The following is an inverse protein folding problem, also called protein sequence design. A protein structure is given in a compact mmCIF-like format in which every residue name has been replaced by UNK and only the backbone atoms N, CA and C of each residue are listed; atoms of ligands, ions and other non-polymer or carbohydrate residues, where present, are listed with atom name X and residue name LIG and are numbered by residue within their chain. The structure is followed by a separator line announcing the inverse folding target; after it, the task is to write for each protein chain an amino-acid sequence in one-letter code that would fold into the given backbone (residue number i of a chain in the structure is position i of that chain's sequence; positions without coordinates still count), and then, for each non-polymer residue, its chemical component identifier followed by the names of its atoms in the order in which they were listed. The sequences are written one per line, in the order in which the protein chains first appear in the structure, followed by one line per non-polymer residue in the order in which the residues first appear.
data_IF_941795731410
#
_entry.id   IF_941795731410
#
_cell.length_a   1.000
_cell.length_b   1.000
_cell.length_c   1.000
_cell.angle_alpha   90.00
_cell.angle_beta   90.00
_cell.angle_gamma   90.00
#
_symmetry.space_group_name_H-M   'P 1'
#
loop_
_entity.id
_entity.type
_entity.pdbx_description
1 polymer ?
#
# COMPACT_ATOMS: atom_id res chain seq x y z
N UNK A 1 -9.29 -55.51 -8.89
CA UNK A 1 -9.86 -54.27 -8.85
C UNK A 1 -9.66 -53.22 -7.81
N UNK A 2 -8.84 -52.44 -8.11
CA UNK A 2 -8.25 -51.25 -7.03
C UNK A 2 -9.29 -49.98 -7.42
N UNK A 3 -9.54 -49.52 -6.52
CA UNK A 3 -10.34 -48.13 -6.87
C UNK A 3 -9.24 -47.21 -7.42
N UNK A 4 -10.11 -46.05 -7.52
CA UNK A 4 -9.60 -44.85 -8.33
C UNK A 4 -9.77 -44.08 -7.36
N UNK A 5 -9.06 -42.95 -6.85
CA UNK A 5 -9.05 -41.89 -6.32
C UNK A 5 -10.16 -40.77 -6.44
N UNK A 6 -10.21 -40.56 -8.00
CA UNK A 6 -10.79 -38.77 -8.20
C UNK A 6 -12.35 -38.79 -8.29
N UNK A 7 -12.84 -39.82 -7.49
CA UNK A 7 -14.49 -39.67 -6.84
C UNK A 7 -15.25 -39.48 -5.76
N UNK A 8 -14.07 -38.77 -5.24
CA UNK A 8 -15.07 -38.37 -3.77
C UNK A 8 -15.00 -36.85 -3.52
N UNK A 9 -16.50 -36.80 -3.52
CA UNK A 9 -17.02 -35.34 -3.25
C UNK A 9 -17.33 -35.30 -1.56
N UNK A 10 -16.29 -34.87 -0.87
CA UNK A 10 -16.87 -34.73 0.51
C UNK A 10 -15.84 -33.51 1.31
N UNK A 11 -16.59 -32.55 1.02
CA UNK A 11 -16.86 -31.26 2.02
C UNK A 11 -15.79 -31.40 3.21
N UNK A 12 -15.32 -30.34 3.53
CA UNK A 12 -14.48 -30.52 4.70
C UNK A 12 -15.60 -29.63 5.70
N UNK A 13 -16.02 -30.39 6.36
CA UNK A 13 -16.66 -30.16 7.96
C UNK A 13 -16.20 -29.33 8.80
N UNK A 14 -15.81 -28.22 8.58
CA UNK A 14 -15.14 -27.62 10.23
C UNK A 14 -14.36 -26.25 9.98
N UNK A 15 -14.12 -25.57 8.48
CA UNK A 15 -14.10 -24.13 8.45
C UNK A 15 -14.48 -23.47 8.15
N UNK A 16 -14.41 -22.15 8.10
CA UNK A 16 -15.30 -21.22 8.13
C UNK A 16 -15.35 -20.81 6.10
N UNK A 17 -16.96 -20.73 6.19
CA UNK A 17 -17.08 -21.11 4.52
C UNK A 17 -17.15 -19.45 3.61
N UNK A 18 -16.04 -18.34 4.14
CA UNK A 18 -15.79 -17.36 3.55
C UNK A 18 -14.65 -17.76 2.91
N UNK A 19 -13.49 -18.78 2.62
CA UNK A 19 -12.69 -18.94 1.93
C UNK A 19 -12.41 -19.56 0.57
N UNK A 20 -13.88 -20.81 0.67
CA UNK A 20 -13.39 -22.04 -0.63
C UNK A 20 -13.85 -21.63 -1.90
N UNK A 21 -13.12 -21.02 -2.53
CA UNK A 21 -13.60 -20.62 -3.66
C UNK A 21 -13.10 -22.18 -4.61
N UNK A 22 -13.83 -22.73 -4.88
CA UNK A 22 -13.33 -23.88 -6.12
C UNK A 22 -12.67 -23.41 -7.46
N UNK A 23 -11.22 -23.06 -7.40
CA UNK A 23 -10.28 -22.07 -8.62
C UNK A 23 -10.47 -23.63 -9.05
N UNK A 24 -10.30 -23.15 -10.75
CA UNK A 24 -9.74 -24.38 -11.89
C UNK A 24 -8.29 -24.04 -11.54
N UNK A 25 -7.48 -25.34 -12.37
CA UNK A 25 -6.22 -25.32 -11.72
C UNK A 25 -5.53 -23.99 -13.29
N UNK A 26 -5.94 -23.32 -13.35
CA UNK A 26 -5.35 -22.47 -14.46
C UNK A 26 -5.73 -21.32 -13.59
N UNK A 27 -6.61 -21.05 -12.86
CA UNK A 27 -6.63 -19.40 -11.57
C UNK A 27 -6.22 -19.50 -11.03
N UNK A 28 -5.92 -20.66 -10.32
CA UNK A 28 -5.27 -20.78 -9.59
C UNK A 28 -3.62 -20.74 -9.90
N UNK A 29 -3.40 -21.62 -10.78
CA UNK A 29 -2.12 -20.53 -11.96
C UNK A 29 -1.60 -19.30 -12.42
N UNK A 30 -2.71 -18.44 -12.68
CA UNK A 30 -2.99 -17.05 -12.95
C UNK A 30 -2.52 -16.23 -11.77
N UNK A 31 -3.46 -16.55 -10.46
CA UNK A 31 -3.09 -16.33 -9.04
C UNK A 31 -1.74 -16.15 -8.68
N UNK A 32 -1.01 -17.26 -8.89
CA UNK A 32 0.17 -17.27 -8.28
C UNK A 32 1.32 -16.52 -9.40
N UNK A 33 1.28 -16.75 -10.47
CA UNK A 33 2.00 -15.75 -11.33
C UNK A 33 1.66 -14.07 -10.54
N UNK A 34 0.42 -13.86 -10.73
CA UNK A 34 0.16 -11.97 -10.14
C UNK A 34 0.66 -12.39 -8.99
N UNK A 35 0.95 -13.03 -8.12
CA UNK A 35 1.16 -12.84 -6.87
C UNK A 35 2.64 -12.71 -7.14
N UNK A 36 3.59 -13.62 -7.20
CA UNK A 36 4.77 -13.31 -7.93
C UNK A 36 5.38 -12.10 -8.32
N UNK A 37 4.40 -11.77 -9.86
CA UNK A 37 4.87 -10.05 -9.81
C UNK A 37 4.62 -9.72 -9.16
N UNK A 38 3.93 -9.41 -8.14
CA UNK A 38 3.58 -8.19 -7.15
C UNK A 38 4.75 -8.63 -5.91
N UNK A 39 5.33 -9.60 -5.93
CA UNK A 39 6.41 -9.80 -4.96
C UNK A 39 7.75 -9.05 -5.21
N UNK A 40 8.24 -9.63 -6.96
CA UNK A 40 8.86 -8.96 -7.87
C UNK A 40 8.62 -7.26 -7.98
N UNK A 41 7.84 -6.92 -8.06
CA UNK A 41 7.10 -5.20 -8.45
C UNK A 41 7.48 -4.32 -6.79
N UNK A 42 7.74 -5.03 -5.92
CA UNK A 42 7.77 -4.51 -4.45
C UNK A 42 9.66 -4.04 -4.15
N UNK A 43 10.05 -3.23 -4.65
CA UNK A 43 11.35 -2.57 -4.23
C UNK A 43 11.97 -3.12 -2.64
N UNK A 44 11.16 -3.20 -1.56
CA UNK A 44 11.50 -4.12 -0.56
C UNK A 44 12.14 -5.48 -0.77
N UNK A 45 11.67 -5.92 -1.63
CA UNK A 45 12.03 -7.57 -2.13
C UNK A 45 13.81 -6.91 -3.14
N UNK A 46 14.28 -5.80 -3.27
CA UNK A 46 15.49 -6.19 -4.40
C UNK A 46 16.66 -6.07 -3.84
N UNK A 47 16.86 -6.01 -2.67
CA UNK A 47 18.08 -5.76 -1.95
C UNK A 47 18.32 -7.24 -1.18
N UNK A 48 17.84 -7.97 -0.93
CA UNK A 48 18.66 -9.37 -0.82
C UNK A 48 19.12 -9.47 -2.01
N UNK A 49 20.15 -10.46 -2.04
CA UNK A 49 20.96 -11.09 -3.06
C UNK A 49 19.87 -11.54 -4.46
N UNK A 50 19.73 -10.87 -5.30
CA UNK A 50 18.92 -11.36 -6.86
C UNK A 50 18.27 -12.62 -6.07
N UNK A 51 16.84 -11.90 -6.15
CA UNK A 51 15.63 -13.27 -5.92
C UNK A 51 16.61 -14.73 -6.94
N UNK A 52 17.22 -15.62 -6.31
CA UNK A 52 17.25 -16.90 -6.96
C UNK A 52 15.63 -17.32 -7.72
N UNK A 53 15.25 -17.33 -8.74
CA UNK A 53 13.91 -17.60 -9.02
C UNK A 53 13.19 -19.04 -7.73
N UNK A 54 14.70 -19.75 -7.18
CA UNK A 54 14.29 -20.91 -6.34
C UNK A 54 13.56 -19.49 -4.87
N UNK A 55 14.13 -18.71 -4.68
CA UNK A 55 13.89 -18.11 -3.39
C UNK A 55 12.48 -17.64 -3.43
N UNK A 56 12.08 -16.89 -4.85
CA UNK A 56 10.81 -16.58 -5.02
C UNK A 56 9.58 -18.03 -5.24
N UNK A 57 10.12 -19.03 -5.68
CA UNK A 57 9.16 -20.46 -5.56
C UNK A 57 9.16 -20.82 -4.31
N UNK A 58 9.88 -20.94 -3.59
CA UNK A 58 9.64 -21.28 -2.19
C UNK A 58 8.83 -20.97 -1.33
N UNK A 59 8.97 -18.96 -1.27
CA UNK A 59 8.14 -17.95 -0.72
C UNK A 59 6.47 -18.15 -0.98
N UNK A 60 6.30 -19.05 -2.49
CA UNK A 60 5.31 -19.25 -2.80
C UNK A 60 4.77 -20.17 -2.68
N UNK A 61 5.62 -21.23 -1.99
CA UNK A 61 5.32 -22.42 -1.92
C UNK A 61 5.54 -23.71 -3.35
N UNK A 62 6.01 -23.26 -4.42
CA UNK A 62 5.96 -23.91 -5.72
C UNK A 62 7.50 -24.23 -6.03
N UNK A 63 7.35 -25.20 -7.39
CA UNK A 63 8.78 -25.81 -7.77
C UNK A 63 8.95 -24.15 -8.73
N UNK A 64 10.33 -23.99 -8.72
CA UNK A 64 10.98 -23.04 -9.57
C UNK A 64 10.27 -23.58 -11.27
N UNK A 65 10.89 -24.71 -11.47
CA UNK A 65 10.36 -25.25 -12.53
C UNK A 65 8.24 -24.96 -13.33
N UNK A 66 7.56 -24.66 -12.05
CA UNK A 66 6.26 -24.47 -11.77
C UNK A 66 6.03 -23.22 -12.11
N UNK A 67 7.24 -21.78 -11.36
CA UNK A 67 6.49 -20.60 -11.63
C UNK A 67 7.73 -20.42 -12.54
N UNK A 68 8.08 -20.63 -13.02
CA UNK A 68 8.97 -19.92 -14.66
C UNK A 68 7.46 -20.88 -15.54
N UNK A 69 7.16 -21.50 -15.71
CA UNK A 69 5.80 -22.18 -16.42
C UNK A 69 4.65 -21.38 -16.44
N UNK A 70 4.52 -20.80 -15.15
CA UNK A 70 3.28 -20.18 -14.93
C UNK A 70 3.20 -18.50 -15.56
N UNK A 71 4.98 -18.14 -15.15
CA UNK A 71 4.92 -16.66 -15.45
C UNK A 71 5.32 -16.70 -17.19
N UNK A 72 5.86 -17.40 -17.81
CA UNK A 72 5.73 -17.47 -18.91
C UNK A 72 4.26 -17.67 -19.78
N UNK A 73 3.80 -18.82 -19.14
CA UNK A 73 2.23 -18.65 -19.94
C UNK A 73 1.08 -17.44 -19.79
N UNK A 74 1.58 -16.62 -18.33
CA UNK A 74 0.52 -15.18 -18.40
C UNK A 74 1.51 -14.28 -18.66
N UNK A 75 2.85 -13.92 -18.70
CA UNK A 75 3.58 -12.26 -18.96
C UNK A 75 4.53 -12.76 -19.78
N UNK A 76 4.50 -14.56 -20.69
CA UNK A 76 5.36 -14.10 -22.13
C UNK A 76 6.94 -14.66 -21.48
N UNK A 77 7.68 -13.99 -20.44
CA UNK A 77 8.80 -13.91 -19.83
C UNK A 77 9.21 -14.99 -18.41
N UNK A 78 10.33 -15.33 -18.28
CA UNK A 78 10.81 -15.63 -17.28
C UNK A 78 10.96 -14.84 -16.10
N UNK A 79 10.73 -15.13 -14.33
CA UNK A 79 10.71 -13.85 -13.48
C UNK A 79 11.85 -13.52 -12.98
N UNK A 80 12.79 -13.92 -13.95
CA UNK A 80 13.91 -13.52 -14.27
C UNK A 80 14.24 -11.72 -15.05
N UNK A 81 14.01 -12.00 -16.48
CA UNK A 81 13.67 -11.10 -17.34
C UNK A 81 12.55 -9.86 -16.79
N UNK A 82 11.68 -10.67 -16.14
CA UNK A 82 10.76 -9.78 -15.61
C UNK A 82 11.50 -8.89 -14.41
N UNK A 83 12.23 -9.17 -13.49
CA UNK A 83 12.24 -8.15 -12.67
C UNK A 83 13.55 -7.34 -12.93
N UNK A 84 14.54 -7.88 -14.00
CA UNK A 84 15.53 -7.27 -14.59
C UNK A 84 14.63 -6.05 -15.58
N UNK A 85 13.50 -6.38 -16.18
CA UNK A 85 12.96 -5.31 -16.77
C UNK A 85 12.26 -4.47 -15.55
N UNK A 86 11.72 -4.51 -14.88
CA UNK A 86 11.52 -3.51 -13.94
C UNK A 86 12.89 -2.87 -13.23
N UNK A 87 13.51 -3.27 -12.93
CA UNK A 87 15.21 -2.78 -12.59
C UNK A 87 15.46 -1.99 -13.47
N UNK A 88 15.24 -2.18 -14.77
CA UNK A 88 15.74 -0.91 -15.88
C UNK A 88 14.61 -0.09 -15.65
N UNK A 89 13.31 -0.68 -16.19
CA UNK A 89 12.83 0.63 -15.98
C UNK A 89 13.19 1.76 -15.02
N UNK A 90 12.66 0.93 -14.03
CA UNK A 90 13.43 2.09 -12.76
C UNK A 90 14.39 2.77 -12.95
N UNK A 91 15.46 2.31 -13.19
CA UNK A 91 16.64 3.57 -13.61
C UNK A 91 16.66 4.02 -14.72
N UNK A 92 15.42 4.05 -15.59
CA UNK A 92 15.38 5.28 -16.77
C UNK A 92 14.74 6.05 -16.23
N UNK A 93 13.68 5.90 -15.73
CA UNK A 93 12.84 6.81 -14.92
C UNK A 93 13.95 7.68 -13.64
N UNK A 94 14.88 6.89 -13.21
CA UNK A 94 15.50 7.47 -12.00
C UNK A 94 16.96 8.83 -13.11
N UNK A 95 17.22 8.03 -14.14
CA UNK A 95 17.76 8.54 -15.19
C UNK A 95 17.85 9.91 -15.95
N UNK A 96 16.51 9.74 -16.04
CA UNK A 96 15.39 11.04 -16.69
C UNK A 96 14.98 12.20 -15.41
N UNK A 97 14.82 11.73 -14.72
CA UNK A 97 13.75 12.46 -13.63
C UNK A 97 14.57 13.52 -12.58
N UNK A 98 16.06 12.68 -12.59
CA UNK A 98 17.65 13.01 -11.39
C UNK A 98 18.09 13.50 -12.01
N UNK A 99 19.22 14.76 -10.96
CA UNK A 99 20.39 14.43 -11.20
C UNK A 99 21.79 13.68 -10.62
N UNK A 100 20.72 12.44 -10.03
CA UNK A 100 21.73 10.95 -9.24
C UNK A 100 22.97 10.85 -10.31
N UNK A 101 24.11 10.25 -9.40
CA UNK A 101 25.22 9.50 -10.00
C UNK A 101 24.61 8.31 -10.46
N UNK A 102 25.25 8.23 -12.13
CA UNK A 102 24.71 6.48 -12.61
C UNK A 102 25.17 5.70 -11.70
N UNK A 103 26.00 5.43 -10.67
CA UNK A 103 26.52 4.46 -9.51
C UNK A 103 25.35 4.35 -9.04
N UNK A 104 25.12 5.43 -8.25
CA UNK A 104 23.82 5.44 -7.25
C UNK A 104 22.82 5.00 -7.67
N UNK A 105 22.37 5.19 -9.16
CA UNK A 105 21.38 4.88 -10.25
C UNK A 105 20.92 3.24 -10.09
N UNK A 106 22.49 3.01 -10.36
CA UNK A 106 22.35 1.49 -10.40
C UNK A 106 21.96 0.52 -9.05
N UNK A 107 22.87 1.33 -8.35
CA UNK A 107 22.25 0.56 -6.52
C UNK A 107 21.24 0.38 -6.31
N UNK A 108 20.46 1.98 -6.10
CA UNK A 108 19.41 1.75 -6.13
C UNK A 108 18.20 1.25 -7.01
N UNK A 109 18.38 1.02 -8.17
CA UNK A 109 17.29 0.03 -9.13
C UNK A 109 17.84 -1.26 -8.74
N UNK A 110 18.96 -1.85 -7.59
CA UNK A 110 18.81 -2.97 -7.19
C UNK A 110 19.82 -4.26 -8.42
N UNK A 111 20.70 -3.30 -8.79
CA UNK A 111 22.11 -4.01 -9.03
C UNK A 111 23.41 -4.28 -8.30
N UNK A 112 23.77 -5.03 -8.15
CA UNK A 112 24.62 -5.11 -7.52
C UNK A 112 26.39 -4.69 -7.60
N UNK A 113 26.12 -4.55 -9.46
CA UNK A 113 27.08 -3.82 -10.41
C UNK A 113 26.56 -3.10 -11.29
N UNK A 114 27.75 -2.15 -11.32
CA UNK A 114 27.37 -1.06 -12.34
C UNK A 114 27.42 -1.76 -13.77
N UNK A 115 28.79 -3.18 -13.49
CA UNK A 115 29.61 -3.13 -15.03
C UNK A 115 28.09 -3.92 -15.59
N UNK A 116 27.75 -5.02 -14.48
CA UNK A 116 26.47 -5.48 -15.03
C UNK A 116 24.94 -4.79 -15.63
N UNK A 117 24.65 -3.60 -14.89
CA UNK A 117 23.60 -2.29 -15.01
C UNK A 117 23.70 -2.41 -15.99
N UNK A 118 24.99 -2.01 -16.77
CA UNK A 118 25.22 -0.72 -17.97
C UNK A 118 25.17 -2.20 -19.25
N UNK A 119 25.15 -3.33 -19.07
CA UNK A 119 25.27 -4.01 -19.95
C UNK A 119 24.00 -4.54 -20.43
N UNK A 120 23.28 -4.44 -19.15
CA UNK A 120 21.86 -4.90 -19.26
C UNK A 120 20.37 -4.02 -19.83
N UNK A 121 21.17 -2.48 -19.45
CA UNK A 121 20.53 -0.76 -20.00
C UNK A 121 21.28 -1.45 -21.33
N UNK A 122 22.55 -1.06 -21.75
CA UNK A 122 23.00 -1.14 -23.37
C UNK A 122 21.69 -2.11 -24.35
N UNK A 123 21.93 -3.55 -23.79
CA UNK A 123 21.37 -4.69 -24.15
C UNK A 123 19.87 -4.58 -24.51
N UNK A 124 19.14 -3.32 -23.64
CA UNK A 124 17.62 -3.23 -23.51
C UNK A 124 17.47 -2.34 -24.08
N UNK A 125 17.77 -1.13 -24.50
CA UNK A 125 17.54 0.52 -24.77
C UNK A 125 18.41 0.56 -26.05
N UNK A 126 19.69 0.13 -26.30
CA UNK A 126 20.52 0.43 -27.59
C UNK A 126 22.11 1.33 -27.29
N UNK A 127 21.55 2.46 -26.10
CA UNK A 127 21.80 3.19 -25.25
C UNK A 127 23.02 3.43 -23.65
N UNK A 128 23.69 4.08 -23.98
CA UNK A 128 24.74 4.00 -22.42
C UNK A 128 23.92 4.90 -21.62
N UNK A 129 23.88 4.67 -20.32
CA UNK A 129 22.86 5.31 -19.33
C UNK A 129 22.80 7.15 -19.34
N UNK A 130 25.16 6.92 -19.42
CA UNK A 130 25.52 8.39 -19.52
C UNK A 130 25.15 9.65 -20.55
N UNK A 131 24.28 8.39 -21.88
CA UNK A 131 23.75 9.24 -22.96
C UNK A 131 22.47 10.14 -22.70
N UNK A 132 21.66 8.65 -22.28
CA UNK A 132 19.95 9.06 -21.68
C UNK A 132 19.95 10.07 -20.88
N UNK A 133 21.17 10.25 -19.90
CA UNK A 133 21.10 11.52 -19.36
C UNK A 133 21.41 12.52 -19.52
N UNK A 134 22.18 12.97 -20.65
CA UNK A 134 22.67 13.77 -21.48
C UNK A 134 21.50 14.66 -22.00
N UNK A 135 20.70 13.64 -22.75
CA UNK A 135 19.04 13.53 -23.60
C UNK A 135 18.41 14.12 -22.50
N UNK A 136 17.92 13.38 -21.52
CA UNK A 136 16.88 13.83 -20.22
C UNK A 136 17.06 14.83 -19.42
N UNK A 137 18.45 15.56 -19.60
CA UNK A 137 18.71 16.50 -18.52
C UNK A 137 17.75 18.09 -18.93
N UNK A 138 16.64 18.46 -18.17
CA UNK A 138 16.32 19.26 -17.70
C UNK A 138 17.55 20.32 -16.44
N UNK A 139 17.90 21.20 -16.99
CA UNK A 139 18.37 22.15 -15.59
C UNK A 139 17.62 22.19 -14.68
N UNK A 140 17.48 21.56 -13.42
CA UNK A 140 17.07 21.73 -11.82
C UNK A 140 17.64 23.27 -11.67
N UNK A 141 17.11 24.24 -10.69
CA UNK A 141 18.13 25.46 -10.48
C UNK A 141 18.93 24.56 -9.16
N UNK A 142 20.12 25.09 -9.54
CA UNK A 142 21.32 25.10 -8.65
C UNK A 142 20.83 26.00 -7.66
N UNK A 143 20.41 25.74 -6.58
CA UNK A 143 20.15 26.17 -5.07
C UNK A 143 20.45 25.44 -4.12
N UNK A 144 20.89 25.93 -2.89
CA UNK A 144 21.28 25.46 -1.33
C UNK A 144 19.86 25.04 -1.23
N UNK A 145 19.31 23.49 -1.65
CA UNK A 145 18.49 22.89 -0.44
C UNK A 145 17.75 21.48 -2.16
N UNK A 146 18.54 20.46 -1.47
CA UNK A 146 18.72 19.12 -2.93
C UNK A 146 17.93 18.35 -3.01
N UNK A 147 16.48 18.52 -2.75
CA UNK A 147 15.62 17.94 -2.78
C UNK A 147 15.54 16.53 -4.15
N UNK A 148 15.37 15.62 -4.06
CA UNK A 148 15.49 14.71 -5.33
C UNK A 148 13.82 14.78 -5.63
N UNK A 149 13.20 15.19 -7.29
CA UNK A 149 12.29 15.19 -7.73
C UNK A 149 12.03 13.66 -8.78
N UNK A 150 10.86 13.42 -8.72
CA UNK A 150 10.54 12.19 -9.57
C UNK A 150 9.05 12.62 -9.83
N UNK A 151 8.74 11.84 -10.80
CA UNK A 151 7.58 12.13 -12.01
C UNK A 151 6.58 10.60 -11.93
N UNK A 152 5.38 10.73 -11.11
CA UNK A 152 4.72 9.25 -11.09
C UNK A 152 3.12 9.19 -11.52
N UNK A 153 3.43 8.59 -13.21
CA UNK A 153 2.22 8.93 -13.32
C UNK A 153 1.08 7.85 -13.21
N UNK A 154 -0.40 8.66 -13.26
CA UNK A 154 -1.39 7.99 -13.13
C UNK A 154 -2.31 8.08 -14.26
N UNK A 155 -3.21 6.90 -14.15
CA UNK A 155 -4.46 6.56 -15.09
C UNK A 155 -5.54 7.22 -15.18
N UNK A 156 -6.39 8.28 -16.00
CA UNK A 156 -7.57 8.94 -15.83
C UNK A 156 -8.76 7.87 -15.95
N UNK A 157 -9.96 7.94 -15.52
CA UNK A 157 -10.12 8.92 -14.84
C UNK A 157 -9.79 8.91 -13.36
N UNK A 158 -9.20 9.94 -12.35
CA UNK A 158 -8.90 10.16 -11.04
C UNK A 158 -9.62 11.38 -10.37
N UNK A 159 -10.10 10.93 -9.66
CA UNK A 159 -10.81 12.01 -8.27
C UNK A 159 -9.68 12.39 -7.27
N UNK A 160 -8.97 13.39 -7.17
CA UNK A 160 -8.20 13.41 -6.87
C UNK A 160 -8.61 14.27 -5.25
N UNK A 161 -9.87 15.46 -5.71
CA UNK A 161 -10.13 15.77 -4.22
C UNK A 161 -10.86 14.60 -3.46
N UNK A 162 -11.60 13.59 -3.89
CA UNK A 162 -12.10 12.69 -3.10
C UNK A 162 -10.50 11.29 -2.64
N UNK A 163 -9.83 11.58 -3.02
CA UNK A 163 -8.35 10.76 -2.04
C UNK A 163 -7.72 11.65 -1.29
N UNK A 164 -7.72 13.18 -1.45
CA UNK A 164 -7.16 13.91 -0.69
C UNK A 164 -8.33 14.12 0.86
N UNK A 165 -9.28 14.06 0.07
CA UNK A 165 -10.11 14.99 1.21
C UNK A 165 -10.82 13.42 2.49
N UNK A 166 -10.78 11.97 1.90
CA UNK A 166 -10.34 11.12 2.58
C UNK A 166 -9.16 11.05 3.81
N UNK A 167 -8.09 11.75 3.07
CA UNK A 167 -6.58 11.44 3.83
C UNK A 167 -7.10 12.58 4.76
N UNK A 168 -7.24 13.70 4.43
CA UNK A 168 -7.29 15.30 5.34
C UNK A 168 -8.09 14.85 7.01
N UNK A 169 -9.61 14.10 6.49
CA UNK A 169 -9.97 13.89 7.64
C UNK A 169 -9.28 12.47 8.27
N UNK A 170 -7.82 11.99 8.46
CA UNK A 170 -7.47 11.01 8.90
C UNK A 170 -6.12 11.85 9.27
N UNK A 171 -5.89 12.83 9.00
CA UNK A 171 -4.39 13.43 9.23
C UNK A 171 -3.82 13.57 10.37
N UNK A 172 -2.77 14.08 10.98
CA UNK A 172 -2.42 13.66 12.61
C UNK A 172 -0.92 14.58 11.92
N UNK A 173 -1.40 15.90 12.82
CA UNK A 173 -0.57 17.00 12.64
C UNK A 173 0.92 16.72 13.54
N UNK A 174 2.34 17.46 12.94
CA UNK A 174 3.34 16.74 12.72
C UNK A 174 3.81 15.81 12.03
N UNK A 175 3.07 15.16 11.51
CA UNK A 175 3.78 13.91 10.49
C UNK A 175 2.75 13.88 8.97
N UNK A 176 1.80 14.88 8.87
CA UNK A 176 1.04 14.66 7.68
C UNK A 176 0.47 16.42 7.46
N UNK A 177 0.62 16.13 6.47
CA UNK A 177 -0.02 18.11 6.01
C UNK A 177 -0.71 17.50 4.30
N UNK A 178 -2.61 17.50 4.38
CA UNK A 178 -2.72 17.51 3.00
C UNK A 178 -3.37 19.10 2.78
N UNK A 179 -3.04 19.19 1.22
CA UNK A 179 -3.29 20.36 0.85
C UNK A 179 -4.65 20.37 -0.38
N UNK A 180 -6.05 20.96 0.14
CA UNK A 180 -7.05 20.65 -1.02
C UNK A 180 -7.22 22.03 -2.14
N UNK A 181 -6.75 22.76 -1.80
CA UNK A 181 -6.36 24.03 -2.32
C UNK A 181 -6.46 23.64 -4.48
N UNK A 182 -7.02 23.93 -5.02
CA UNK A 182 -7.08 23.37 -6.86
C UNK A 182 -5.81 24.47 -7.03
N UNK A 183 -4.86 23.69 -7.84
CA UNK A 183 -3.57 23.75 -8.28
C UNK A 183 -2.59 23.61 -7.57
N UNK A 184 -2.80 23.35 -6.29
CA UNK A 184 -1.93 22.86 -5.37
C UNK A 184 -2.32 21.87 -4.49
N UNK A 185 -3.40 21.02 -4.90
CA UNK A 185 -3.17 19.66 -4.42
C UNK A 185 -2.29 18.53 -4.30
N UNK A 186 -2.00 18.45 -3.16
CA UNK A 186 -0.94 17.10 -2.38
C UNK A 186 -1.08 16.56 -1.30
N UNK A 187 -0.02 16.02 -0.81
CA UNK A 187 -0.01 15.57 0.36
C UNK A 187 1.72 15.89 1.13
N UNK A 188 2.19 16.27 1.94
CA UNK A 188 3.41 16.34 2.42
C UNK A 188 3.31 15.69 3.83
N UNK A 189 4.70 14.46 3.86
CA UNK A 189 4.89 13.52 5.03
C UNK A 189 6.39 13.44 5.69
N UNK A 190 6.27 13.38 6.69
CA UNK A 190 7.52 12.60 7.40
C UNK A 190 7.31 11.00 7.50
N UNK A 191 8.30 10.21 7.30
CA UNK A 191 8.41 8.91 6.70
C UNK A 191 9.54 8.16 7.27
N UNK A 192 9.45 7.11 8.13
CA UNK A 192 10.61 5.78 8.37
C UNK A 192 10.45 4.85 7.71
N UNK A 193 11.96 4.54 6.93
CA UNK A 193 11.97 2.89 6.18
C UNK A 193 13.51 2.44 6.57
N UNK A 194 13.19 1.09 6.84
CA UNK A 194 13.71 0.54 6.68
C UNK A 194 14.39 -0.58 5.84
N UNK A 195 15.68 -0.45 5.48
CA UNK A 195 16.19 -0.94 4.13
C UNK A 195 17.42 -1.91 5.12
N UNK A 196 17.12 -3.25 5.50
CA UNK A 196 18.34 -4.21 6.17
C UNK A 196 18.50 -3.56 7.32
N UNK A 197 19.56 -3.59 7.94
CA UNK A 197 19.62 -3.11 9.30
C UNK A 197 19.60 -1.17 9.10
N UNK A 198 19.58 -0.80 8.04
CA UNK A 198 19.63 0.53 7.82
C UNK A 198 18.18 1.07 8.14
N UNK A 199 18.50 2.49 8.97
CA UNK A 199 17.31 3.19 9.09
C UNK A 199 16.80 4.12 8.75
N UNK A 200 16.43 4.88 7.60
CA UNK A 200 16.24 5.51 6.89
C UNK A 200 15.11 6.92 7.36
N UNK A 201 15.27 8.54 7.75
CA UNK A 201 13.83 8.84 7.87
C UNK A 201 14.58 10.29 7.10
N UNK A 202 12.90 10.97 6.76
CA UNK A 202 12.97 12.23 6.50
C UNK A 202 11.62 12.37 5.96
N UNK A 203 11.25 13.25 4.84
CA UNK A 203 9.90 13.66 4.61
C UNK A 203 10.14 13.81 3.19
N UNK A 204 8.62 13.98 2.39
CA UNK A 204 8.50 13.64 1.07
C UNK A 204 7.03 15.11 1.03
N UNK A 205 7.15 15.29 -0.19
CA UNK A 205 5.93 15.84 -0.74
C UNK A 205 5.67 15.56 -1.86
N UNK A 206 4.12 15.18 -2.25
CA UNK A 206 3.49 14.64 -3.04
C UNK A 206 2.51 15.55 -4.02
N UNK A 207 2.64 16.16 -5.30
CA UNK A 207 2.40 16.75 -5.75
C UNK A 207 0.89 16.79 -6.81
N UNK A 208 -0.10 16.70 -6.76
CA UNK A 208 -0.68 16.65 -8.23
C UNK A 208 -0.78 17.50 -9.17
N UNK A 209 -0.26 16.94 -10.51
CA UNK A 209 -0.30 17.64 -11.65
C UNK A 209 -1.59 16.92 -12.59
N UNK A 210 -2.47 17.86 -12.35
CA UNK A 210 -3.77 17.04 -12.93
C UNK A 210 -4.12 17.09 -14.62
N UNK A 211 -3.22 18.08 -15.24
CA UNK A 211 -3.28 18.15 -16.74
C UNK A 211 -2.04 17.17 -17.12
N UNK A 212 -1.53 16.81 -16.28
CA UNK A 212 -0.41 15.64 -16.95
C UNK A 212 -0.43 14.39 -17.05
N UNK A 213 -1.60 14.40 -15.77
CA UNK A 213 -1.75 12.90 -15.10
C UNK A 213 -0.78 12.17 -14.48
N UNK A 214 -0.45 12.96 -13.38
CA UNK A 214 0.85 12.83 -12.87
C UNK A 214 0.86 13.16 -11.30
N UNK A 215 1.99 12.48 -10.12
CA UNK A 215 2.34 13.22 -9.40
C UNK A 215 3.86 13.88 -9.27
N UNK A 216 4.13 15.09 -8.84
CA UNK A 216 5.33 15.30 -8.68
C UNK A 216 5.68 14.65 -7.41
N UNK A 217 6.82 13.92 -7.14
CA UNK A 217 7.45 13.62 -5.59
C UNK A 217 8.60 14.39 -5.44
N UNK A 218 8.36 15.25 -4.39
CA UNK A 218 9.93 15.58 -4.23
C UNK A 218 10.31 14.97 -2.48
N UNK A 219 11.17 14.38 -2.54
CA UNK A 219 11.95 13.75 -1.36
C UNK A 219 13.45 14.25 -0.51
N UNK A 220 13.55 14.49 0.51
CA UNK A 220 14.48 14.84 1.56
C UNK A 220 15.40 14.06 1.29
N UNK A 221 17.23 14.58 0.86
CA UNK A 221 18.29 14.05 0.46
C UNK A 221 18.74 12.08 1.51
N UNK A 222 17.85 12.87 3.19
CA UNK A 222 18.30 11.48 3.84
C UNK A 222 17.20 10.14 2.95
N UNK A 223 16.93 10.48 2.18
CA UNK A 223 15.62 9.30 1.59
C UNK A 223 16.29 8.88 0.44
N UNK A 224 17.23 9.79 0.14
CA UNK A 224 17.52 9.16 -1.29
C UNK A 224 18.04 7.34 -1.85
N UNK A 225 18.71 7.44 -1.27
CA UNK A 225 19.09 5.79 -1.33
C UNK A 225 18.02 5.06 -0.92
N UNK A 226 16.52 5.50 -1.00
CA UNK A 226 15.77 4.32 -0.52
C UNK A 226 14.75 5.18 -1.37
N UNK A 227 15.11 5.67 -2.32
CA UNK A 227 14.04 6.45 -3.23
C UNK A 227 13.17 5.49 -4.47
N UNK A 228 13.19 4.24 -4.36
CA UNK A 228 12.52 3.04 -4.94
C UNK A 228 11.08 3.12 -4.14
N UNK A 229 11.74 2.55 -2.72
CA UNK A 229 10.85 2.21 -1.84
C UNK A 229 9.53 3.23 -1.44
N UNK A 230 10.47 4.73 -1.53
CA UNK A 230 9.63 6.06 -1.17
C UNK A 230 8.42 6.19 -2.31
N UNK A 231 9.04 6.17 -3.65
CA UNK A 231 8.15 5.62 -4.97
C UNK A 231 7.35 4.74 -4.19
N UNK A 232 7.61 3.62 -4.60
CA UNK A 232 6.78 2.50 -4.49
C UNK A 232 5.25 2.85 -3.36
N UNK A 233 5.62 3.32 -2.01
CA UNK A 233 5.07 3.72 -1.10
C UNK A 233 3.75 4.95 -1.26
N UNK A 234 4.81 5.85 -2.11
CA UNK A 234 3.67 6.87 -2.96
C UNK A 234 2.76 6.13 -3.83
N UNK A 235 3.09 5.41 -4.37
CA UNK A 235 1.85 4.84 -5.44
C UNK A 235 0.90 3.83 -4.86
N UNK A 236 1.32 3.22 -3.66
CA UNK A 236 0.64 2.32 -3.14
C UNK A 236 -0.47 3.38 -2.40
N UNK A 237 -0.22 4.77 -1.41
CA UNK A 237 -1.13 5.81 -0.63
C UNK A 237 -1.70 6.21 -1.86
N UNK A 238 -1.85 6.73 -2.82
CA UNK A 238 -2.39 7.40 -3.59
C UNK A 238 -3.07 6.62 -4.91
N UNK A 239 -2.77 5.44 -4.57
CA UNK A 239 -3.41 4.00 -6.02
C UNK A 239 -3.00 4.69 -7.18
N UNK A 240 -1.45 4.97 -7.52
CA UNK A 240 -1.28 5.47 -8.79
C UNK A 240 -1.39 4.60 -10.06
N UNK A 241 -1.29 2.90 -9.58
CA UNK A 241 -1.11 1.71 -10.68
C UNK A 241 -2.44 1.57 -10.77
N UNK A 242 -3.69 2.00 -10.07
CA UNK A 242 -4.53 1.56 -10.69
C UNK A 242 -5.16 1.43 -11.62
N UNK A 243 -6.31 0.49 -12.54
CA UNK A 243 -6.41 0.51 -13.27
C UNK A 243 -7.98 0.35 -13.86
N UNK A 244 -8.59 1.77 -13.84
CA UNK A 244 -9.52 2.33 -13.39
C UNK A 244 -10.51 1.48 -14.36
N UNK A 245 -10.30 0.94 -15.93
CA UNK A 245 -10.90 0.82 -16.86
C UNK A 245 -11.68 -0.88 -16.71
N UNK A 246 -10.35 -1.56 -15.96
CA UNK A 246 -10.98 -2.79 -15.22
C UNK A 246 -11.92 -2.79 -14.01
N UNK A 247 -11.24 -1.74 -13.32
CA UNK A 247 -12.58 -1.59 -12.04
C UNK A 247 -13.97 -1.32 -12.17
N UNK A 248 -13.90 -0.34 -13.66
CA UNK A 248 -15.11 0.26 -13.82
C UNK A 248 -15.98 -0.80 -14.49
N UNK A 249 -15.54 -1.47 -15.61
CA UNK A 249 -16.20 -2.73 -16.40
C UNK A 249 -16.62 -3.92 -14.98
N UNK A 250 -16.39 -3.64 -13.90
CA UNK A 250 -16.93 -4.50 -12.85
C UNK A 250 -17.89 -3.54 -11.67
N UNK A 251 -18.02 -2.67 -12.09
CA UNK A 251 -18.35 -1.16 -10.27
C UNK A 251 -19.09 -0.35 -11.08
N UNK A 252 -19.17 0.07 -12.28
CA UNK A 252 -20.14 1.22 -12.72
C UNK A 252 -21.29 0.81 -12.83
N UNK A 253 -21.63 -0.09 -13.20
CA UNK A 253 -23.47 -0.40 -12.93
C UNK A 253 -23.82 -0.48 -11.64
N UNK A 254 -22.89 -0.60 -10.33
CA UNK A 254 -23.71 -1.04 -8.86
C UNK A 254 -23.20 0.49 -8.54
N UNK A 255 -22.01 0.81 -9.00
CA UNK A 255 -21.73 2.82 -8.43
C UNK A 255 -21.72 3.56 -9.48
N UNK A 256 -22.92 3.93 -10.35
CA UNK A 256 -22.49 5.63 -11.10
C UNK A 256 -22.12 6.34 -10.04
N UNK A 257 -21.20 7.17 -11.77
CA UNK A 257 -20.84 8.42 -10.67
C UNK A 257 -19.38 8.71 -9.96
N UNK A 258 -19.04 7.11 -9.85
CA UNK A 258 -17.76 6.48 -8.93
C UNK A 258 -16.51 6.34 -9.42
N UNK A 259 -16.36 6.79 -10.81
CA UNK A 259 -15.63 5.84 -11.93
C UNK A 259 -14.25 6.53 -11.66
N UNK A 260 -13.72 7.56 -11.15
CA UNK A 260 -12.47 8.17 -10.64
C UNK A 260 -12.20 7.83 -9.05
N UNK A 261 -12.64 7.59 -8.20
CA UNK A 261 -12.63 6.58 -7.41
C UNK A 261 -11.53 5.86 -7.15
N UNK A 262 -11.04 6.34 -6.33
CA UNK A 262 -9.36 5.00 -6.42
C UNK A 262 -9.18 4.44 -4.36
N UNK A 263 -8.13 3.19 -4.02
CA UNK A 263 -8.40 2.86 -3.02
C UNK A 263 -7.33 3.59 -2.06
N UNK A 264 -7.75 4.90 -1.16
CA UNK A 264 -6.73 4.92 -0.46
C UNK A 264 -5.80 4.15 0.32
N UNK A 265 -4.20 4.21 -0.06
CA UNK A 265 -3.54 3.03 0.43
C UNK A 265 -3.05 3.37 1.60
N UNK A 266 -1.34 2.96 1.70
CA UNK A 266 -1.04 3.27 3.05
C UNK A 266 0.75 3.67 2.51
N UNK A 267 1.47 4.77 3.35
CA UNK A 267 3.05 4.98 2.90
C UNK A 267 3.50 4.15 4.03
N UNK A 268 3.31 3.88 5.25
CA UNK A 268 3.70 2.60 6.19
C UNK A 268 2.47 1.70 6.70
N UNK A 269 2.47 0.56 6.61
CA UNK A 269 1.56 -0.28 6.94
C UNK A 269 1.45 -0.69 8.09
N UNK A 270 2.97 -0.39 8.92
CA UNK A 270 2.58 -0.79 10.44
C UNK A 270 1.72 0.61 10.98
N UNK A 271 2.14 1.83 10.68
CA UNK A 271 1.34 2.96 11.15
C UNK A 271 -0.44 2.79 11.07
N UNK A 272 -0.05 2.53 9.41
CA UNK A 272 -2.05 2.04 9.25
C UNK A 272 -2.97 1.09 10.29
N UNK A 273 -1.97 -0.08 10.29
CA UNK A 273 -2.63 -0.79 11.10
C UNK A 273 -2.55 -0.61 12.72
N UNK A 274 -1.68 0.42 13.58
CA UNK A 274 -2.34 1.00 14.46
C UNK A 274 -3.40 1.94 14.90
N UNK A 275 -3.16 2.66 13.64
CA UNK A 275 -4.38 3.74 13.35
C UNK A 275 -5.70 2.86 13.02
N UNK A 276 -5.86 1.91 12.45
CA UNK A 276 -7.09 0.82 12.59
C UNK A 276 -7.57 0.45 14.12
N UNK A 277 -6.41 0.02 15.06
CA UNK A 277 -6.82 -0.54 16.12
C UNK A 277 -7.16 0.66 17.21
N UNK A 278 -6.49 1.69 17.02
CA UNK A 278 -6.61 2.40 17.77
C UNK A 278 -8.37 3.19 17.04
N UNK A 279 -8.70 3.10 16.18
CA UNK A 279 -9.74 2.79 15.35
C UNK A 279 -11.15 2.14 15.66
N UNK A 280 -10.98 0.94 16.00
CA UNK A 280 -12.13 0.16 16.49
C UNK A 280 -12.99 0.25 16.97
N UNK A 281 -14.23 0.42 16.72
CA UNK A 281 -15.47 0.52 17.27
C UNK A 281 -15.79 2.25 17.74
N UNK A 282 -15.15 3.22 17.22
CA UNK A 282 -15.30 4.76 17.38
C UNK A 282 -15.21 5.56 15.92
N UNK A 283 -15.48 6.79 16.25
CA UNK A 283 -15.68 7.59 14.94
C UNK A 283 -14.45 7.87 15.04
N UNK A 284 -14.21 8.34 13.18
CA UNK A 284 -12.99 8.53 12.41
C UNK A 284 -12.26 10.16 13.37
N UNK A 285 -12.98 10.81 13.35
CA UNK A 285 -12.07 11.88 14.57
C UNK A 285 -11.88 11.57 16.44
N UNK A 286 -12.65 10.51 16.74
CA UNK A 286 -11.91 10.23 17.75
C UNK A 286 -10.68 9.29 17.76
N UNK A 287 -10.92 8.35 16.70
CA UNK A 287 -9.28 7.55 16.52
C UNK A 287 -8.23 8.68 15.73
N UNK A 288 -8.45 9.54 15.40
CA UNK A 288 -7.57 10.45 15.12
C UNK A 288 -7.34 11.10 16.48
N UNK A 289 -7.77 11.36 16.71
CA UNK A 289 -7.65 11.76 18.87
C UNK A 289 -6.64 11.07 19.26
N UNK A 290 -6.82 9.83 19.24
CA UNK A 290 -5.86 8.86 20.08
C UNK A 290 -4.86 8.75 19.25
N UNK A 291 -4.73 8.70 17.81
CA UNK A 291 -3.36 8.65 17.36
C UNK A 291 -2.83 10.06 17.94
N UNK A 292 -2.95 11.22 17.45
CA UNK A 292 -2.79 12.41 17.64
C UNK A 292 -2.03 12.42 19.10
N UNK A 293 -2.41 11.97 20.32
CA UNK A 293 -2.11 11.89 21.72
C UNK A 293 -0.68 10.69 21.62
N UNK A 294 -1.22 9.46 20.49
CA UNK A 294 0.34 8.18 20.70
C UNK A 294 1.47 9.14 20.17
N UNK A 295 1.32 9.53 18.78
CA UNK A 295 2.36 10.44 18.10
C UNK A 295 3.05 11.48 18.62
N UNK A 296 2.14 12.51 19.83
CA UNK A 296 2.70 13.43 20.76
C UNK A 296 3.57 12.24 21.44
N UNK A 297 3.53 11.80 21.73
CA UNK A 297 4.11 10.99 23.78
C UNK A 297 4.81 10.04 22.44
N UNK A 298 4.88 9.24 21.92
CA UNK A 298 5.50 8.29 21.57
C UNK A 298 6.66 8.27 20.08
N UNK A 299 6.38 9.15 19.16
CA UNK A 299 6.73 10.06 18.23
C UNK A 299 8.30 10.57 18.63
N UNK A 300 9.02 10.51 17.59
CA UNK A 300 10.29 10.67 17.39
C UNK A 300 10.29 12.25 16.27
N UNK A 301 10.93 13.12 17.24
CA UNK A 301 10.97 14.29 16.71
C UNK A 301 12.02 14.36 15.49
N UNK A 302 12.02 15.00 14.22
CA UNK A 302 12.55 15.25 13.07
C UNK A 302 12.52 16.69 12.30
N UNK A 303 13.69 17.36 12.20
CA UNK A 303 13.92 18.68 11.87
C UNK A 303 12.97 18.33 10.37
N UNK A 304 12.48 19.37 10.10
CA UNK A 304 12.52 19.26 8.48
C UNK A 304 11.97 21.04 8.01
N UNK A 305 11.91 21.39 6.71
CA UNK A 305 11.78 22.59 5.95
C UNK A 305 10.13 22.86 5.91
N UNK A 306 9.78 21.64 6.29
CA UNK A 306 8.08 21.80 6.24
C UNK A 306 7.11 22.52 7.46
N UNK A 307 6.73 23.77 7.55
CA UNK A 307 5.92 23.61 8.41
C UNK A 307 5.04 22.71 8.24
N UNK A 308 4.78 22.36 9.92
CA UNK A 308 4.19 21.11 11.03
C UNK A 308 4.07 19.96 10.53
N UNK A 309 5.61 19.36 10.09
CA UNK A 309 5.86 18.58 9.90
C UNK A 309 7.30 18.30 10.50
N UNK A 310 6.97 18.33 11.92
CA UNK A 310 8.67 18.13 12.97
C UNK A 310 8.20 16.37 13.86
N UNK A 311 7.81 15.69 12.84
CA UNK A 311 7.85 14.32 14.10
C UNK A 311 7.41 13.41 13.16
N UNK A 312 7.94 11.71 13.67
CA UNK A 312 7.94 10.17 12.77
C UNK A 312 7.05 10.27 13.72
N UNK A 313 6.09 9.11 13.18
CA UNK A 313 5.08 8.58 13.92
C UNK A 313 6.02 7.42 14.69
N UNK A 314 5.51 6.85 15.58
CA UNK A 314 6.01 5.63 16.45
C UNK A 314 6.83 4.92 15.65
N UNK A 315 8.25 4.10 16.22
CA UNK A 315 8.62 3.03 15.42
C UNK A 315 7.82 1.77 16.40
N UNK A 316 7.87 0.36 15.37
CA UNK A 316 7.45 -0.92 15.84
C UNK A 316 8.18 -1.18 16.96
N UNK A 317 9.07 -1.40 17.13
CA UNK A 317 10.66 -1.16 18.36
C UNK A 317 9.83 -0.21 19.77
N UNK A 318 9.61 1.16 19.00
CA UNK A 318 8.79 1.90 20.71
C UNK A 318 7.64 1.75 21.00
N UNK A 319 6.73 0.96 20.11
CA UNK A 319 5.34 0.69 20.55
C UNK A 319 5.64 -0.92 21.45
N UNK A 320 6.25 -1.83 20.88
CA UNK A 320 6.87 -3.29 21.51
C UNK A 320 7.26 -3.02 22.97
N UNK A 321 8.06 -1.74 23.08
CA UNK A 321 8.70 -1.45 24.61
C UNK A 321 7.67 -0.43 25.60
N UNK A 322 6.63 -0.14 24.91
CA UNK A 322 5.85 0.52 25.40
C UNK A 322 4.62 -0.24 26.60
N UNK A 323 4.24 0.59 28.09
CA UNK A 323 3.75 -0.09 29.25
C UNK A 323 2.05 -0.01 28.84
N UNK A 324 1.47 -1.01 28.89
CA UNK A 324 0.12 -1.11 28.86
C UNK A 324 -0.24 0.18 29.77
N UNK A 325 0.54 0.92 30.65
CA UNK A 325 0.02 1.87 31.48
C UNK A 325 0.00 3.26 30.82
N UNK A 326 1.44 3.21 30.30
CA UNK A 326 1.66 4.45 29.41
C UNK A 326 0.67 4.79 28.05
N UNK A 327 0.39 3.66 27.49
CA UNK A 327 -1.22 3.18 26.53
C UNK A 327 -2.01 3.92 26.90
N UNK A 328 -2.82 3.33 28.20
CA UNK A 328 -3.93 3.80 29.25
C UNK A 328 -4.02 5.03 29.28
N UNK A 329 -2.90 5.95 29.90
CA UNK A 329 -3.46 7.51 29.95
C UNK A 329 -3.11 8.44 28.60
N UNK A 330 -2.87 7.53 27.76
CA UNK A 330 -3.28 8.16 26.68
C UNK A 330 -5.30 8.42 26.20
N UNK A 331 -5.78 7.04 26.95
CA UNK A 331 -7.22 6.95 26.72
C UNK A 331 -7.26 5.95 25.68
N UNK A 332 -6.35 4.90 25.47
CA UNK A 332 -6.37 3.46 25.30
C UNK A 332 -6.99 2.76 25.81
N UNK A 333 -8.07 2.09 25.67
CA UNK A 333 -8.42 0.40 26.48
C UNK A 333 -7.46 -0.41 26.29
N UNK A 334 -7.58 -1.32 27.58
CA UNK A 334 -6.87 -2.44 27.87
C UNK A 334 -6.77 -3.59 26.66
N UNK A 335 -7.70 -3.48 25.93
CA UNK A 335 -7.58 -4.68 24.40
C UNK A 335 -7.15 -3.87 23.31
N UNK A 336 -7.05 -2.64 23.39
CA UNK A 336 -6.29 -1.86 22.05
C UNK A 336 -4.61 -1.57 22.37
N UNK A 337 -4.59 -1.70 23.36
CA UNK A 337 -3.10 -1.55 24.11
C UNK A 337 -2.23 -2.95 23.71
N UNK A 338 -3.37 -4.11 24.11
CA UNK A 338 -2.75 -5.82 23.84
C UNK A 338 -2.25 -5.81 22.33
N UNK A 339 -3.67 -5.61 22.52
CA UNK A 339 -3.47 -5.41 19.94
C UNK A 339 -2.54 -4.45 19.63
N UNK A 340 -1.96 -3.65 20.09
CA UNK A 340 -1.03 -2.68 19.37
C UNK A 340 0.64 -3.13 20.30
N UNK A 341 0.20 -3.16 21.20
CA UNK A 341 1.70 -4.10 21.44
C UNK A 341 2.04 -5.53 20.59
N UNK A 342 1.34 -6.64 20.59
CA UNK A 342 0.90 -7.67 19.55
C UNK A 342 1.85 -7.54 18.00
N UNK A 343 0.74 -6.33 17.50
CA UNK A 343 0.92 -5.90 16.16
C UNK A 343 2.63 -5.28 16.32
N UNK A 344 2.81 -4.63 17.42
CA UNK A 344 4.48 -4.10 17.34
C UNK A 344 5.35 -4.76 17.39
N UNK A 345 5.30 -6.25 18.18
CA UNK A 345 6.31 -6.78 18.50
C UNK A 345 6.29 -7.87 17.39
N UNK A 346 4.97 -8.60 16.66
CA UNK A 346 5.53 -8.88 14.95
C UNK A 346 5.37 -8.23 13.81
N UNK A 347 5.69 -6.62 13.74
CA UNK A 347 6.44 -6.15 12.57
C UNK A 347 7.72 -5.84 13.31
N UNK A 348 7.84 -5.85 14.66
CA UNK A 348 9.48 -5.57 15.18
C UNK A 348 10.66 -6.49 14.99
N UNK A 349 9.62 -7.91 14.80
CA UNK A 349 10.86 -9.17 14.94
C UNK A 349 10.65 -9.49 13.05
N UNK A 350 10.16 -8.86 12.38
CA UNK A 350 9.55 -9.26 10.77
C UNK A 350 8.33 -10.60 10.62
N UNK A 351 7.79 -11.15 11.80
CA UNK A 351 7.09 -12.11 11.58
C UNK A 351 5.62 -11.65 10.72
N UNK A 352 5.59 -10.24 10.64
CA UNK A 352 4.16 -9.86 10.25
C UNK A 352 4.42 -8.84 9.47
N UNK A 353 4.76 -9.22 7.78
CA UNK A 353 5.06 -8.09 6.80
C UNK A 353 3.87 -7.61 6.17
N UNK A 354 3.87 -5.77 6.44
CA UNK A 354 2.62 -4.63 6.14
C UNK A 354 3.03 -3.83 5.05
N UNK A 355 3.45 -4.66 3.68
CA UNK A 355 3.55 -3.70 3.12
C UNK A 355 2.91 -4.20 1.45
N UNK A 356 2.87 -3.53 0.49
CA UNK A 356 2.14 -3.91 -1.08
C UNK A 356 2.42 -5.66 -1.39
N UNK A 357 3.89 -5.21 -1.48
CA UNK A 357 4.72 -6.87 -1.58
C UNK A 357 4.44 -8.06 -0.79
N UNK A 358 3.54 -8.40 0.32
CA UNK A 358 3.49 -8.59 1.02
C UNK A 358 1.90 -9.77 0.17
N UNK A 359 1.75 -11.35 1.10
CA UNK A 359 0.92 -12.07 0.56
C UNK A 359 -0.38 -12.12 1.60
N UNK A 360 -1.29 -11.54 0.91
CA UNK A 360 -2.44 -10.95 1.35
C UNK A 360 -2.87 -12.24 2.11
N UNK A 361 -2.90 -13.37 1.81
CA UNK A 361 -3.60 -14.33 2.39
C UNK A 361 -2.78 -15.38 3.80
N UNK A 362 -1.73 -14.93 3.70
CA UNK A 362 -0.88 -15.69 4.65
C UNK A 362 -0.46 -13.92 5.78
N UNK A 363 -0.45 -13.20 5.21
CA UNK A 363 -0.72 -11.74 6.00
C UNK A 363 -2.09 -11.35 6.81
N UNK A 364 -2.99 -11.94 5.83
CA UNK A 364 -4.72 -11.86 6.94
C UNK A 364 -4.07 -13.33 8.10
N UNK A 365 -3.70 -13.80 8.00
CA UNK A 365 -3.57 -15.54 8.82
C UNK A 365 -3.26 -15.01 10.06
N UNK A 366 -1.98 -14.29 9.47
CA UNK A 366 -1.00 -14.02 10.64
C UNK A 366 -1.66 -12.91 11.63
N UNK A 367 -2.13 -12.04 10.96
CA UNK A 367 -3.30 -10.84 11.73
C UNK A 367 -4.06 -11.56 12.50
N UNK A 368 -4.96 -12.63 12.28
CA UNK A 368 -6.25 -12.91 12.94
C UNK A 368 -5.76 -13.82 13.96
N UNK A 369 -4.40 -14.25 14.05
CA UNK A 369 -3.65 -14.71 15.43
C UNK A 369 -3.18 -13.69 16.43
N UNK A 370 -3.42 -12.86 16.07
CA UNK A 370 -3.04 -11.28 16.81
C UNK A 370 -3.95 -11.10 18.07
N UNK A 371 -3.83 -11.07 18.97
CA UNK A 371 -4.74 -10.56 20.17
C UNK A 371 -5.83 -9.22 19.80
N UNK A 372 -6.92 -9.54 20.22
CA UNK A 372 -7.78 -8.05 19.72
C UNK A 372 -7.59 -7.47 18.06
N UNK A 373 -7.23 -8.02 17.54
CA UNK A 373 -7.35 -7.86 15.83
C UNK A 373 -8.40 -9.21 15.50
N UNK A 374 -9.79 -8.83 15.04
CA UNK A 374 -10.53 -9.47 14.44
C UNK A 374 -10.93 -9.29 12.87
N UNK A 375 -11.65 -10.21 12.02
CA UNK A 375 -11.81 -10.61 10.56
C UNK A 375 -11.75 -8.96 10.28
N UNK A 376 -12.93 -7.34 10.72
CA UNK A 376 -13.05 -6.46 10.37
C UNK A 376 -11.65 -5.59 10.21
N UNK A 377 -10.88 -5.70 11.25
CA UNK A 377 -9.59 -4.92 11.53
C UNK A 377 -8.44 -5.58 10.44
N UNK A 378 -8.30 -7.41 10.29
CA UNK A 378 -7.38 -7.81 9.54
C UNK A 378 -7.68 -7.55 7.48
N UNK A 379 -8.76 -7.29 7.38
CA UNK A 379 -9.47 -7.00 6.01
C UNK A 379 -9.76 -5.51 5.70
N UNK A 380 -9.32 -4.60 6.84
CA UNK A 380 -9.22 -3.26 6.91
C UNK A 380 -7.79 -3.38 6.27
N UNK A 381 -6.78 -3.46 7.06
CA UNK A 381 -5.34 -3.90 6.88
C UNK A 381 -4.99 -4.11 5.52
N UNK A 382 -5.23 -5.12 5.45
CA UNK A 382 -5.01 -5.97 4.33
C UNK A 382 -5.28 -4.90 3.05
N UNK A 383 -6.92 -4.51 3.00
CA UNK A 383 -7.11 -3.52 2.29
C UNK A 383 -6.37 -2.37 2.11
N UNK A 384 -5.88 -1.71 2.92
CA UNK A 384 -5.14 -0.41 2.47
C UNK A 384 -3.46 -0.33 2.64
N UNK A 385 -3.29 -1.62 3.88
CA UNK A 385 -1.77 -1.42 3.92
C UNK A 385 -1.02 -2.54 3.13
N UNK A 386 -1.66 -3.25 1.94
CA UNK A 386 -1.22 -4.50 1.13
C UNK A 386 -1.62 -3.35 -0.07
N UNK A 387 -2.90 -2.98 -0.12
CA UNK A 387 -3.29 -2.59 -1.41
C UNK A 387 -4.17 -3.29 -1.77
N UNK A 388 -4.38 -4.43 -1.07
CA UNK A 388 -5.84 -5.87 -1.89
C UNK A 388 -6.73 -4.85 -2.46
N UNK A 389 -6.71 -5.16 -3.66
CA UNK A 389 -8.20 -5.22 -4.37
C UNK A 389 -9.14 -5.43 -4.12
N UNK A 390 -9.29 -6.88 -3.01
CA UNK A 390 -10.07 -7.64 -2.80
C UNK A 390 -10.44 -8.38 -1.12
N UNK A 391 -10.25 -7.44 -0.80
CA UNK A 391 -10.32 -7.32 0.64
C UNK A 391 -12.01 -6.74 1.28
N UNK A 392 -12.75 -7.64 2.45
CA UNK A 392 -14.07 -6.94 1.98
C UNK A 392 -14.29 -6.96 4.01
N UNK A 393 -14.01 -6.00 4.66
CA UNK A 393 -14.61 -5.82 6.07
C UNK A 393 -16.09 -6.16 5.97
N UNK A 394 -16.73 -6.94 5.78
CA UNK A 394 -18.31 -7.09 5.71
C UNK A 394 -18.70 -6.77 7.29
N UNK A 395 -18.02 -6.84 8.11
CA UNK A 395 -18.58 -6.07 10.19
C UNK A 395 -18.98 -4.51 9.52
N UNK A 396 -17.81 -3.93 8.72
CA UNK A 396 -18.48 -2.53 8.72
C UNK A 396 -19.88 -1.78 8.09
N UNK A 397 -20.39 -1.36 9.73
CA UNK A 397 -21.53 -0.64 9.66
C UNK A 397 -21.82 0.39 8.90
N UNK A 398 -20.62 0.88 8.24
CA UNK A 398 -20.65 1.94 7.31
C UNK A 398 -21.42 1.44 6.21
N UNK A 399 -20.21 0.29 6.07
CA UNK A 399 -20.63 -0.49 4.79
C UNK A 399 -21.47 -1.01 4.43
N UNK A 400 -22.03 -1.71 5.61
CA UNK A 400 -23.49 -2.42 5.90
C UNK A 400 -24.73 -1.18 5.71
N UNK A 401 -25.06 -0.15 6.24
CA UNK A 401 -25.61 0.61 6.13
C UNK A 401 -25.62 1.51 4.38
N UNK A 402 -24.36 1.57 3.88
CA UNK A 402 -24.59 1.98 2.34
C UNK A 402 -25.04 0.58 1.19
N UNK A 403 -24.95 -0.79 1.87
CA UNK A 403 -26.16 -1.23 1.21
C UNK A 403 -27.21 -1.57 1.59
N UNK A 404 -27.83 -1.20 2.62
CA UNK A 404 -28.95 -1.17 3.04
C UNK A 404 -29.35 -2.78 3.54
N UNK A 405 -28.22 -2.88 4.52
CA UNK A 405 -27.89 -4.60 4.55
C UNK A 405 -28.00 -4.43 6.12
N UNK A 406 -28.14 -3.18 6.92
CA UNK A 406 -27.89 -3.47 8.33
C UNK A 406 -29.17 -4.07 9.22
N UNK A 407 -29.82 -3.62 8.89
CA UNK A 407 -31.04 -4.43 9.70
C UNK A 407 -31.50 -5.80 9.33
N UNK A 408 -30.91 -6.33 8.45
CA UNK A 408 -30.75 -7.91 8.35
C UNK A 408 -30.33 -8.66 9.51
N UNK A 409 -31.09 -9.64 10.00
CA UNK A 409 -30.55 -10.37 11.37
C UNK A 409 -29.00 -10.90 11.59
N UNK A 410 -28.46 -11.02 9.56
CA UNK A 410 -27.13 -11.85 9.89
C UNK A 410 -26.22 -10.60 8.66
N UNK A 411 -26.17 -9.33 9.02
CA UNK A 411 -25.72 -8.12 8.28
C UNK A 411 -23.99 -8.17 7.67
N UNK A 412 -23.08 -9.01 7.96
CA UNK A 412 -22.12 -9.32 7.96
C UNK A 412 -22.21 -10.30 6.91
N UNK A 413 -23.03 -11.42 6.66
CA UNK A 413 -23.03 -12.40 5.51
C UNK A 413 -23.85 -12.25 4.41
N UNK A 414 -25.10 -11.12 4.74
CA UNK A 414 -25.94 -10.46 3.65
C UNK A 414 -24.80 -9.38 2.60
N UNK A 415 -23.77 -8.70 3.55
CA UNK A 415 -22.95 -7.70 2.64
C UNK A 415 -22.00 -8.70 1.69
N UNK A 416 -21.70 -9.82 2.57
CA UNK A 416 -20.90 -10.93 1.77
C UNK A 416 -21.53 -11.18 0.76
N UNK A 417 -22.62 -11.69 0.77
CA UNK A 417 -23.07 -12.23 -0.37
C UNK A 417 -23.61 -11.46 -1.42
N UNK A 418 -23.78 -9.73 -1.48
CA UNK A 418 -23.97 -8.46 -1.99
C UNK A 418 -22.45 -8.22 -2.80
N UNK A 419 -21.38 -8.70 -2.02
CA UNK A 419 -20.40 -8.39 -2.74
C UNK A 419 -19.45 -9.19 -3.91
N UNK A 420 -20.27 -10.60 -3.99
CA UNK A 420 -19.67 -11.58 -4.53
C UNK A 420 -19.60 -11.45 -6.35
N UNK A 421 -20.45 -10.23 -6.74
CA UNK A 421 -20.81 -9.57 -7.82
C UNK A 421 -19.39 -8.86 -8.06
N UNK A 422 -18.49 -7.92 -7.10
CA UNK A 422 -18.03 -7.06 -7.29
C UNK A 422 -16.17 -7.83 -6.98
N UNK A 423 -16.18 -9.39 -7.53
CA UNK A 423 -14.93 -9.57 -7.23
C UNK A 423 -14.20 -9.49 -8.28
N UNK A 424 -12.85 -9.41 -8.78
CA UNK A 424 -11.83 -9.45 -7.92
C UNK A 424 -11.62 -7.68 -6.95
N UNK A 425 -12.67 -7.09 -7.30
CA UNK A 425 -12.59 -5.45 -6.85
C UNK A 425 -13.10 -4.92 -5.59
N UNK A 426 -13.74 -6.04 -4.89
CA UNK A 426 -14.33 -5.62 -3.44
C UNK A 426 -14.05 -4.25 -2.58
N UNK A 427 -12.47 -4.11 -2.25
CA UNK A 427 -12.42 -2.99 -1.95
C UNK A 427 -12.52 -1.83 -2.57
N UNK A 428 -12.53 -1.91 -3.63
CA UNK A 428 -13.09 -0.70 -4.56
C UNK A 428 -14.36 -0.48 -4.50
N UNK A 429 -15.11 -1.13 -4.43
CA UNK A 429 -16.22 -1.35 -4.01
C UNK A 429 -17.43 -0.68 -2.74
N UNK A 430 -15.78 -1.24 -1.52
CA UNK A 430 -15.79 -0.44 -0.10
C UNK A 430 -15.85 1.04 -0.04
N UNK A 431 -14.81 1.54 -1.33
CA UNK A 431 -14.60 2.40 -1.10
C UNK A 431 -15.62 3.60 -1.68
N UNK A 432 -16.46 2.82 -2.62
CA UNK A 432 -17.61 3.59 -3.53
C UNK A 432 -18.94 3.65 -2.73
N UNK A 433 -18.97 2.60 -2.02
CA UNK A 433 -20.28 2.21 -0.90
C UNK A 433 -20.10 3.34 0.41
N UNK A 434 -18.99 3.65 0.88
CA UNK A 434 -18.88 4.89 1.82
C UNK A 434 -18.77 6.36 0.62
N UNK A 435 -18.19 6.31 -0.41
CA UNK A 435 -18.19 7.60 -0.76
C UNK A 435 -19.83 8.25 -1.20
N UNK A 436 -21.07 7.32 -1.53
CA UNK A 436 -21.91 7.90 -1.11
C UNK A 436 -23.14 7.94 0.15
N UNK A 437 -22.66 7.58 1.16
CA UNK A 437 -22.93 7.53 2.46
C UNK A 437 -22.72 9.35 2.74
N UNK A 438 -24.41 10.12 2.80
CA UNK A 438 -23.83 11.15 3.71
C UNK A 438 -23.22 11.79 4.89
N UNK A 439 -22.23 12.52 4.19
CA UNK A 439 -21.29 13.45 5.23
C UNK A 439 -22.57 14.35 5.80
N UNK A 440 -21.80 13.22 7.28
CA UNK A 440 -22.78 14.31 8.46
C UNK A 440 -23.51 15.45 8.48
N UNK A 441 -24.34 15.72 9.38
CA UNK A 441 -24.94 17.58 9.02
C UNK A 441 -23.74 18.62 8.77
N UNK A 442 -23.68 19.22 7.72
CA UNK A 442 -23.62 20.68 7.43
C UNK A 442 -24.21 21.77 8.53
N UNK A 443 -23.50 22.24 9.37
CA UNK A 443 -23.27 23.38 10.04
C UNK A 443 -23.88 23.74 9.48
N UNK A 444 -25.07 24.18 8.93
CA UNK A 444 -25.97 25.83 8.59
C UNK A 444 -25.36 26.74 9.58
N UNK A 445 -24.73 27.80 8.21
CA UNK A 445 -24.32 28.87 8.95
C UNK A 445 -25.33 29.55 9.32
N UNK A 446 -26.07 29.81 10.54
CA UNK A 446 -26.86 30.96 10.23
C UNK A 446 -26.72 32.09 10.19
N UNK A 447 -27.50 32.38 8.72
CA UNK A 447 -27.30 33.88 8.67
C UNK A 447 -27.45 34.84 10.12
N UNK A 448 -26.60 35.56 10.02
CA UNK A 448 -26.90 36.51 11.00
C UNK A 448 -28.26 37.60 10.72
N UNK A 449 -28.73 37.71 11.91
CA UNK A 449 -29.75 38.66 12.22
C UNK A 449 -29.45 39.89 13.00
#
# INVERSE_FOLDING_TARGET
MRCRPELAPQGVQGGNPSYTSIWSTQDASSILATQAARLIDSPHNWSVQVPDANALAQRLGISDRHLRRIFATQFGVSPLQYLQTRRLLCAKQLLTDTALGVVQVARMSGFASVRRFNAAFVGSYGLNPTQLRRTGAVPGPRGNATAVQVKLSYRPPYDVQAMLAFLAKREITGTERVTLTSGHRGIARTLRISNGAQVYSGHLVARFDEPCYRVNLTVSDSLVDVLPQVMSGVRCLLDLDAEPSAINQVLQGYFPDTDGLRLPGALDGFELAVRAVLGQQITVAAARTLCQRLVERFGEPIATPIEGLDCLFPSAQALAAASGEALGQLGIVRQRQSAIGALARAVASGALALHAGADPAKTMTELLALPGIGDWTAQYITMRALAWPDAFPSGDVALQKALAVRDNPQPAQAALAASRAWQPWRSYAVIRAWARLPSGPKQTATPDQ
#
